data_IF_940845926358
#
_entry.id   IF_940845926358
#
_cell.length_a   1.000
_cell.length_b   1.000
_cell.length_c   1.000
_cell.angle_alpha   90.00
_cell.angle_beta   90.00
_cell.angle_gamma   90.00
#
_symmetry.space_group_name_H-M   'P 1'
#
loop_
_entity.id
_entity.type
_entity.pdbx_description
1 polymer ?
#
# COMPACT_ATOMS: atom_id res chain seq x y z
N UNK A 1 -8.70 -0.72 -41.21
CA UNK A 1 -8.18 -0.80 -39.57
C UNK A 1 -9.52 -1.04 -38.92
N UNK A 2 -9.57 -2.14 -38.10
CA UNK A 2 -10.61 -2.45 -37.67
C UNK A 2 -11.00 -1.71 -36.39
N UNK A 3 -12.02 -1.12 -36.47
CA UNK A 3 -12.67 -0.28 -35.09
C UNK A 3 -13.01 -1.28 -33.97
N UNK A 4 -12.19 -1.17 -33.10
CA UNK A 4 -11.78 -1.71 -31.83
C UNK A 4 -12.94 -1.89 -31.07
N UNK A 5 -14.43 -2.64 -31.12
CA UNK A 5 -15.01 -2.59 -30.50
C UNK A 5 -15.77 -2.48 -29.30
N UNK A 6 -15.98 -1.76 -28.50
CA UNK A 6 -16.38 -1.05 -27.57
C UNK A 6 -17.91 -1.83 -26.49
N UNK A 7 -17.70 -2.81 -25.45
CA UNK A 7 -18.17 -3.80 -25.06
C UNK A 7 -19.03 -2.85 -24.05
N UNK A 8 -20.16 -3.07 -23.99
CA UNK A 8 -21.57 -1.85 -23.09
C UNK A 8 -21.52 -3.34 -22.53
N UNK A 9 -21.67 -2.74 -21.01
CA UNK A 9 -22.37 -3.72 -19.53
C UNK A 9 -23.06 -2.79 -18.74
N UNK A 10 -24.02 -3.28 -18.11
CA UNK A 10 -24.60 -2.69 -16.81
C UNK A 10 -24.73 -3.28 -15.62
N UNK A 11 -24.36 -2.64 -14.91
CA UNK A 11 -24.43 -2.55 -13.07
C UNK A 11 -25.24 -1.89 -12.50
N UNK A 12 -25.53 -2.06 -11.36
CA UNK A 12 -26.03 -1.67 -10.30
C UNK A 12 -24.68 -0.65 -9.93
N UNK A 13 -23.32 -1.20 -9.10
CA UNK A 13 -22.21 -0.71 -8.65
C UNK A 13 -21.17 -0.92 -9.51
N UNK A 14 -20.56 -0.17 -9.21
CA UNK A 14 -19.34 -0.41 -10.35
C UNK A 14 -18.43 -0.10 -9.39
N UNK A 15 -17.11 -0.69 -8.80
CA UNK A 15 -16.19 -1.07 -8.06
C UNK A 15 -14.40 -0.64 -8.69
N UNK A 16 -14.18 0.28 -8.75
CA UNK A 16 -13.07 0.73 -9.65
C UNK A 16 -11.54 0.49 -8.55
N UNK A 17 -10.98 -0.51 -8.91
CA UNK A 17 -9.65 -0.78 -7.78
C UNK A 17 -9.83 -2.23 -7.49
N UNK A 18 -9.01 -2.80 -7.57
CA UNK A 18 -9.08 -4.40 -6.71
C UNK A 18 -8.26 -4.21 -5.62
N UNK A 19 -8.01 -2.88 -4.48
CA UNK A 19 -7.44 -3.11 -3.21
C UNK A 19 -8.44 -3.69 -2.39
N UNK A 20 -7.82 -4.05 -1.25
CA UNK A 20 -8.78 -4.57 0.39
C UNK A 20 -9.93 -3.47 0.04
N UNK A 21 -10.02 -2.28 0.35
CA UNK A 21 -11.16 -1.40 0.45
C UNK A 21 -12.13 -1.56 -0.90
N UNK A 22 -11.71 -1.82 -2.02
CA UNK A 22 -12.32 -1.83 -3.20
C UNK A 22 -13.36 -4.04 -3.35
N UNK A 23 -12.48 -4.15 -2.44
CA UNK A 23 -12.83 -6.01 -2.67
C UNK A 23 -14.11 -6.14 -1.27
N UNK A 24 -13.35 -5.30 -0.34
CA UNK A 24 -14.84 -5.51 0.54
C UNK A 24 -15.96 -4.43 0.30
N UNK A 25 -15.51 -3.19 -0.29
CA UNK A 25 -17.26 -2.37 -1.08
C UNK A 25 -17.35 -3.50 -2.12
N UNK A 26 -17.28 -4.11 -2.96
CA UNK A 26 -17.66 -4.92 -3.92
C UNK A 26 -18.55 -6.05 -3.27
N UNK A 27 -17.80 -6.81 -2.40
CA UNK A 27 -18.54 -8.04 -1.72
C UNK A 27 -19.48 -7.56 -0.69
N UNK A 28 -19.55 -6.30 -0.15
CA UNK A 28 -20.14 -5.87 0.58
C UNK A 28 -21.63 -5.47 -0.07
N UNK A 29 -21.85 -4.92 -1.38
CA UNK A 29 -22.47 -4.43 -2.23
C UNK A 29 -23.12 -5.91 -3.31
N UNK A 30 -22.38 -6.80 -3.40
CA UNK A 30 -22.68 -8.12 -3.32
C UNK A 30 -23.80 -8.55 -2.90
N UNK A 31 -23.30 -8.56 -1.56
CA UNK A 31 -23.92 -9.64 0.06
C UNK A 31 -25.23 -8.91 -0.09
N UNK A 32 -25.74 -7.46 -0.43
CA UNK A 32 -26.47 -6.66 -0.45
C UNK A 32 -27.68 -6.91 -1.84
N UNK A 33 -27.05 -7.81 -2.64
CA UNK A 33 -28.01 -7.94 -4.17
C UNK A 33 -27.76 -7.28 -4.68
N UNK A 34 -26.87 -6.29 -4.93
CA UNK A 34 -26.37 -5.42 -6.19
C UNK A 34 -25.85 -6.41 -6.98
N UNK A 35 -26.04 -6.23 -8.28
CA UNK A 35 -25.19 -6.59 -9.64
C UNK A 35 -23.66 -5.58 -9.84
N UNK A 36 -22.81 -6.16 -9.51
CA UNK A 36 -21.60 -5.69 -9.17
C UNK A 36 -20.77 -5.62 -10.20
N UNK A 37 -19.94 -4.88 -10.77
CA UNK A 37 -18.75 -4.96 -11.72
C UNK A 37 -17.65 -4.21 -10.37
N UNK A 38 -16.16 -5.37 -10.31
CA UNK A 38 -15.04 -5.03 -9.55
C UNK A 38 -14.49 -5.25 -10.88
N UNK A 39 -13.24 -3.78 -10.88
CA UNK A 39 -12.49 -3.58 -11.97
C UNK A 39 -10.74 -3.41 -11.59
N UNK A 40 -9.94 -4.48 -11.95
CA UNK A 40 -8.73 -3.84 -11.12
C UNK A 40 -7.76 -4.08 -12.90
N UNK A 41 -6.86 -3.30 -12.28
CA UNK A 41 -5.68 -2.92 -13.44
C UNK A 41 -4.72 -3.79 -13.72
N UNK A 42 -4.81 -4.60 -12.62
CA UNK A 42 -3.33 -6.38 -12.56
C UNK A 42 -4.14 -7.65 -12.48
N UNK A 43 -3.43 -8.41 -12.41
CA UNK A 43 -3.50 -9.95 -12.87
C UNK A 43 -4.40 -10.55 -11.24
N UNK A 44 -3.60 -9.52 -10.20
CA UNK A 44 -3.85 -10.03 -8.88
C UNK A 44 -5.15 -8.83 -7.97
N UNK A 45 -5.92 -9.45 -7.05
CA UNK A 45 -6.33 -8.24 -6.19
C UNK A 45 -5.21 -7.79 -4.69
N UNK A 46 -6.02 -6.91 -3.85
CA UNK A 46 -5.43 -6.78 -2.72
C UNK A 46 -4.37 -5.44 -2.56
N UNK A 47 -4.23 -4.33 -4.13
CA UNK A 47 -3.97 -3.43 -3.92
C UNK A 47 -1.76 -3.28 -3.82
N UNK A 48 -1.75 -2.69 -3.00
CA UNK A 48 -0.59 -2.65 -1.89
C UNK A 48 -0.20 -4.28 -1.25
N UNK A 49 -1.66 -4.80 -1.18
CA UNK A 49 -1.20 -6.21 0.09
C UNK A 49 -1.24 -7.02 -1.25
N UNK A 50 -1.38 -6.99 -2.21
CA UNK A 50 -1.09 -8.28 -3.24
C UNK A 50 -0.07 -8.97 -3.11
N UNK A 51 0.17 -9.91 -3.23
CA UNK A 51 1.80 -11.06 -3.82
C UNK A 51 3.00 -9.89 -4.55
N UNK A 52 2.20 -8.84 -4.97
CA UNK A 52 2.74 -7.90 -6.29
C UNK A 52 3.77 -6.89 -5.55
N UNK A 53 3.24 -6.28 -4.18
CA UNK A 53 4.00 -5.16 -3.82
C UNK A 53 4.09 -5.82 -2.16
N UNK A 54 3.62 -6.42 -1.71
CA UNK A 54 3.71 -7.00 -0.98
C UNK A 54 3.69 -6.40 0.58
N UNK A 55 2.73 -5.12 1.22
CA UNK A 55 2.41 -4.55 2.07
C UNK A 55 1.44 -5.16 2.64
N UNK A 56 1.35 -5.58 4.14
CA UNK A 56 0.11 -6.66 4.61
C UNK A 56 -0.68 -5.55 4.81
N UNK A 57 -2.06 -6.08 4.94
CA UNK A 57 -3.34 -5.22 5.43
C UNK A 57 -3.09 -5.65 7.20
N UNK A 58 -2.81 -4.58 7.64
CA UNK A 58 -2.37 -4.54 9.65
C UNK A 58 -1.91 -3.58 9.38
N UNK A 59 -1.09 -3.47 11.12
CA UNK A 59 -0.78 -2.38 11.85
C UNK A 59 -1.33 -2.14 13.04
N UNK A 60 -2.97 -2.22 12.95
CA UNK A 60 -3.57 -1.60 14.56
C UNK A 60 -3.51 -2.88 15.44
N UNK A 61 -3.82 -3.45 14.99
CA UNK A 61 -3.56 -5.24 15.59
C UNK A 61 -2.23 -5.09 16.69
N UNK A 62 -1.07 -4.34 16.21
CA UNK A 62 0.79 -4.59 16.77
C UNK A 62 0.99 -2.73 17.55
N UNK A 63 0.82 -2.57 18.53
CA UNK A 63 0.89 -3.46 19.94
C UNK A 63 -1.00 -3.62 20.26
N UNK A 64 -1.56 -2.83 19.59
CA UNK A 64 -2.80 -3.16 20.35
C UNK A 64 -3.73 -4.05 20.16
N UNK A 65 -4.03 -5.33 20.42
CA UNK A 65 -4.86 -6.22 19.67
C UNK A 65 -6.56 -6.15 19.77
N UNK A 66 -6.67 -4.72 20.19
CA UNK A 66 -8.19 -4.40 20.09
C UNK A 66 -8.71 -3.44 19.65
N UNK A 67 -7.67 -2.52 18.59
CA UNK A 67 -7.43 -2.16 17.58
C UNK A 67 -7.80 -2.78 16.08
N UNK A 68 -7.16 -3.62 16.35
CA UNK A 68 -7.34 -4.52 14.99
C UNK A 68 -9.12 -4.42 14.09
N UNK A 69 -8.74 -4.01 12.70
CA UNK A 69 -9.80 -4.03 12.02
C UNK A 69 -10.73 -5.06 11.81
N UNK A 70 -12.43 -4.79 11.30
CA UNK A 70 -13.35 -6.16 11.63
C UNK A 70 -13.92 -5.84 10.75
N UNK A 71 -14.75 -7.10 10.24
CA UNK A 71 -15.81 -6.95 9.17
C UNK A 71 -15.33 -8.10 8.09
N UNK A 72 -15.65 -7.44 6.90
CA UNK A 72 -15.12 -8.07 5.27
C UNK A 72 -13.63 -8.38 5.97
N UNK A 73 -12.78 -7.30 5.80
CA UNK A 73 -11.15 -7.14 6.27
C UNK A 73 -10.68 -8.59 6.97
N UNK A 74 -11.60 -8.23 8.21
CA UNK A 74 -11.28 -9.63 9.42
C UNK A 74 -11.48 -10.95 8.55
N UNK A 75 -12.70 -11.27 7.94
CA UNK A 75 -13.36 -12.36 7.44
C UNK A 75 -12.28 -13.01 6.72
N UNK A 76 -11.14 -12.20 5.93
CA UNK A 76 -10.44 -12.08 4.64
C UNK A 76 -9.17 -12.10 5.50
N UNK A 77 -8.54 -11.91 6.58
CA UNK A 77 -7.25 -11.93 7.38
C UNK A 77 -7.47 -13.36 7.80
N UNK A 78 -9.00 -13.87 8.73
CA UNK A 78 -8.81 -14.98 9.54
C UNK A 78 -8.77 -16.33 8.16
N UNK A 79 -9.32 -16.38 7.50
CA UNK A 79 -9.40 -16.88 6.17
C UNK A 79 -7.66 -17.45 5.53
N UNK A 80 -7.17 -16.06 5.45
CA UNK A 80 -5.67 -16.34 5.25
C UNK A 80 -5.24 -16.81 6.10
N UNK A 81 -5.25 -16.36 7.59
CA UNK A 81 -4.43 -17.31 8.38
C UNK A 81 -4.71 -18.57 8.69
N UNK A 82 -5.68 -19.24 8.23
CA UNK A 82 -6.30 -20.72 8.31
C UNK A 82 -5.52 -21.02 7.25
N UNK A 83 -5.09 -20.49 6.13
CA UNK A 83 -4.86 -21.25 5.01
C UNK A 83 -3.30 -20.81 5.06
N UNK A 84 -2.54 -19.88 5.35
CA UNK A 84 -1.28 -19.58 5.29
C UNK A 84 -0.35 -19.06 6.22
N UNK A 85 0.45 -19.92 6.44
CA UNK A 85 1.22 -20.48 7.06
C UNK A 85 2.79 -19.55 6.99
N UNK A 86 2.66 -18.94 6.08
CA UNK A 86 3.80 -17.79 5.94
C UNK A 86 3.47 -16.40 6.95
N UNK A 87 4.44 -16.23 7.91
CA UNK A 87 4.28 -14.53 8.37
C UNK A 87 3.88 -13.73 7.71
N UNK A 88 2.68 -12.45 8.48
CA UNK A 88 2.19 -11.53 8.19
C UNK A 88 3.30 -10.31 8.27
N UNK A 89 4.08 -9.72 7.52
CA UNK A 89 5.09 -8.93 8.05
C UNK A 89 5.34 -8.12 6.42
N UNK A 90 5.76 -6.66 6.00
CA UNK A 90 5.95 -6.68 5.20
C UNK A 90 7.00 -7.28 4.23
N UNK A 91 6.63 -7.11 2.75
CA UNK A 91 7.68 -8.19 2.12
C UNK A 91 7.48 -9.60 1.70
N UNK A 92 6.45 -9.92 2.93
CA UNK A 92 6.18 -11.30 3.18
C UNK A 92 4.79 -12.06 2.41
N UNK A 93 3.88 -10.95 2.13
CA UNK A 93 2.70 -11.15 1.33
C UNK A 93 2.93 -12.30 0.36
N UNK A 94 1.86 -13.27 -0.11
CA UNK A 94 1.68 -14.40 -1.21
C UNK A 94 0.68 -14.44 -1.52
N UNK A 95 0.92 -15.21 -2.39
CA UNK A 95 -0.13 -15.88 -3.18
C UNK A 95 -1.33 -16.31 -2.17
N UNK A 96 -0.92 -16.72 -1.55
CA UNK A 96 -2.09 -17.61 -0.65
C UNK A 96 -3.20 -16.98 -0.39
N UNK A 97 -2.52 -15.05 0.27
CA UNK A 97 -3.31 -13.88 0.30
C UNK A 97 -4.40 -13.63 -1.07
N UNK A 98 -3.65 -13.48 -1.97
CA UNK A 98 -3.86 -13.14 -3.45
C UNK A 98 -5.58 -14.08 -3.55
N UNK A 99 -5.19 -15.58 -3.44
CA UNK A 99 -5.67 -16.46 -3.55
C UNK A 99 -7.36 -16.42 -3.04
N UNK A 100 -7.24 -16.00 -1.70
CA UNK A 100 -8.04 -15.53 -0.57
C UNK A 100 -8.91 -14.71 -1.07
N UNK A 101 -8.20 -13.55 -1.53
CA UNK A 101 -9.06 -12.55 -1.96
C UNK A 101 -10.09 -12.59 -3.55
N UNK A 102 -9.65 -13.55 -4.17
CA UNK A 102 -10.03 -14.22 -5.46
C UNK A 102 -11.37 -15.33 -5.45
N UNK A 103 -11.03 -16.03 -4.91
CA UNK A 103 -12.16 -17.14 -4.81
C UNK A 103 -13.18 -15.95 -3.38
N UNK A 104 -13.28 -15.34 -2.60
CA UNK A 104 -13.52 -14.51 -1.54
C UNK A 104 -14.50 -13.84 -2.91
N UNK A 105 -14.40 -12.95 -4.05
CA UNK A 105 -14.95 -12.31 -4.56
C UNK A 105 -15.62 -12.93 -5.57
N UNK A 106 -15.02 -14.39 -6.00
CA UNK A 106 -15.74 -15.26 -7.33
C UNK A 106 -16.74 -16.21 -6.37
N UNK A 107 -17.13 -16.16 -5.28
CA UNK A 107 -17.83 -16.84 -4.85
C UNK A 107 -19.30 -16.02 -4.10
N UNK A 108 -19.21 -14.37 -4.34
CA UNK A 108 -20.20 -13.80 -4.73
C UNK A 108 -21.08 -14.16 -6.21
N UNK A 109 -22.38 -14.25 -6.71
CA UNK A 109 -22.84 -14.81 -7.35
C UNK A 109 -23.50 -13.61 -8.51
N UNK A 110 -23.55 -12.41 -8.00
CA UNK A 110 -23.83 -10.97 -8.60
C UNK A 110 -22.51 -10.28 -8.89
N UNK A 111 -21.18 -10.47 -8.32
CA UNK A 111 -20.21 -9.86 -8.52
C UNK A 111 -19.29 -10.19 -10.17
N UNK A 112 -19.32 -9.16 -10.62
CA UNK A 112 -18.43 -9.75 -11.65
C UNK A 112 -16.92 -8.97 -11.97
N UNK A 113 -15.81 -9.90 -11.88
CA UNK A 113 -14.37 -9.26 -11.42
C UNK A 113 -13.75 -9.08 -13.01
N UNK A 114 -13.35 -8.10 -13.40
CA UNK A 114 -12.49 -7.87 -14.15
C UNK A 114 -11.10 -7.33 -14.04
N UNK A 115 -10.11 -8.28 -14.31
CA UNK A 115 -8.70 -8.02 -13.98
C UNK A 115 -7.91 -7.75 -15.08
N UNK A 116 -6.71 -7.25 -14.78
CA UNK A 116 -6.16 -6.87 -16.26
C UNK A 116 -6.99 -5.41 -16.91
N UNK A 117 -7.73 -5.06 -16.47
CA UNK A 117 -8.46 -4.03 -16.79
C UNK A 117 -8.69 -2.80 -15.99
N UNK A 118 -7.80 -1.72 -16.91
CA UNK A 118 -7.61 0.05 -16.39
C UNK A 118 -8.66 0.68 -16.17
N UNK A 119 -9.33 1.28 -15.82
CA UNK A 119 -10.29 2.65 -15.86
C UNK A 119 -9.12 3.23 -16.66
N UNK A 120 -9.59 3.80 -17.29
CA UNK A 120 -9.08 5.27 -18.52
C UNK A 120 -9.65 6.61 -18.29
N UNK A 121 -10.59 6.24 -18.46
CA UNK A 121 -11.59 7.73 -18.68
C UNK A 121 -13.28 7.29 -17.87
N UNK A 122 -14.16 8.65 -17.62
CA UNK A 122 -15.32 8.35 -17.30
C UNK A 122 -16.37 8.89 -18.88
N UNK A 123 -17.79 8.65 -18.70
CA UNK A 123 -18.57 9.13 -19.16
C UNK A 123 -19.65 9.77 -18.61
N UNK A 124 -19.71 11.21 -18.68
CA UNK A 124 -20.49 12.02 -17.58
C UNK A 124 -22.06 11.77 -18.44
N UNK A 125 -23.29 11.38 -17.40
CA UNK A 125 -24.68 11.92 -17.72
C UNK A 125 -25.27 12.71 -18.00
N UNK A 126 -24.76 14.03 -17.00
CA UNK A 126 -24.93 15.39 -16.59
C UNK A 126 -24.08 15.48 -15.71
N UNK A 127 -24.18 17.12 -15.43
CA UNK A 127 -23.01 17.84 -14.28
C UNK A 127 -23.37 16.99 -13.55
N UNK A 128 -22.20 16.33 -12.38
CA UNK A 128 -22.32 15.99 -11.17
C UNK A 128 -22.60 13.92 -11.17
N UNK A 129 -23.18 13.65 -12.50
CA UNK A 129 -23.36 12.19 -12.60
C UNK A 129 -22.68 11.54 -13.91
N UNK A 130 -22.48 10.06 -13.44
CA UNK A 130 -21.83 9.98 -13.64
C UNK A 130 -22.73 8.61 -14.84
N UNK A 131 -22.43 8.33 -15.85
CA UNK A 131 -23.16 7.11 -17.01
C UNK A 131 -22.19 6.02 -16.90
N UNK A 132 -21.24 5.97 -17.19
CA UNK A 132 -20.18 4.93 -17.61
C UNK A 132 -18.65 5.33 -16.79
N UNK A 133 -17.82 4.15 -16.49
CA UNK A 133 -16.29 4.05 -16.67
C UNK A 133 -15.84 3.48 -17.75
N UNK A 134 -15.16 3.88 -18.61
CA UNK A 134 -14.63 3.40 -19.75
C UNK A 134 -12.84 2.67 -19.54
N UNK A 135 -13.09 1.34 -19.75
CA UNK A 135 -12.07 0.38 -19.44
C UNK A 135 -11.59 0.06 -20.75
N UNK A 136 -9.63 -0.43 -20.71
CA UNK A 136 -8.99 -0.93 -21.34
C UNK A 136 -8.44 -1.92 -20.33
N UNK A 137 -8.69 -3.59 -21.60
CA UNK A 137 -7.82 -4.57 -20.69
C UNK A 137 -7.34 -5.05 -21.92
N UNK A 138 -5.68 -4.51 -22.11
CA UNK A 138 -4.50 -4.62 -22.80
C UNK A 138 -4.36 -5.91 -23.38
N UNK A 139 -4.17 -7.20 -22.60
CA UNK A 139 -3.99 -8.57 -22.52
C UNK A 139 -5.52 -9.54 -23.39
N UNK A 140 -6.08 -8.50 -23.66
CA UNK A 140 -7.18 -9.36 -24.43
C UNK A 140 -7.79 -8.30 -25.69
N UNK A 141 -7.07 -7.15 -25.58
CA UNK A 141 -7.35 -5.95 -26.80
C UNK A 141 -8.70 -5.84 -27.03
N UNK A 142 -9.65 -5.99 -25.49
CA UNK A 142 -10.80 -5.38 -25.22
C UNK A 142 -10.91 -3.93 -24.54
N UNK A 143 -11.55 -3.19 -25.44
CA UNK A 143 -12.35 -1.88 -24.80
C UNK A 143 -14.12 -2.01 -23.82
N UNK A 144 -13.82 -1.38 -22.81
CA UNK A 144 -15.70 -1.21 -22.41
C UNK A 144 -15.90 0.05 -21.86
N UNK A 145 -17.29 -0.14 -22.24
CA UNK A 145 -18.33 0.63 -21.39
C UNK A 145 -18.70 0.08 -20.42
N UNK A 146 -18.66 0.29 -19.06
CA UNK A 146 -19.42 -0.18 -17.79
C UNK A 146 -19.91 1.06 -17.74
N UNK A 147 -21.49 0.34 -17.41
CA UNK A 147 -22.30 1.55 -16.48
C UNK A 147 -22.74 1.18 -15.81
N UNK A 148 -23.06 2.17 -14.71
CA UNK A 148 -23.58 1.67 -13.20
C UNK A 148 -24.49 2.73 -12.48
N UNK A 149 -25.25 2.50 -11.40
CA UNK A 149 -25.67 3.51 -11.00
C UNK A 149 -25.11 4.24 -10.42
N UNK A 150 -24.81 3.29 -9.13
CA UNK A 150 -23.33 3.79 -8.10
C UNK A 150 -21.07 3.56 -8.56
N UNK A 151 -20.75 4.51 -8.68
CA UNK A 151 -19.48 4.26 -8.54
C UNK A 151 -18.62 4.56 -7.75
N UNK A 152 -17.94 3.27 -6.95
CA UNK A 152 -16.88 3.67 -5.93
C UNK A 152 -15.44 3.45 -6.78
N UNK A 153 -14.64 4.86 -6.39
CA UNK A 153 -13.49 4.67 -6.93
C UNK A 153 -12.46 4.28 -5.59
N UNK A 154 -11.88 3.17 -5.80
CA UNK A 154 -10.74 2.57 -4.99
C UNK A 154 -9.91 2.22 -5.80
N UNK A 155 -9.20 2.78 -7.11
CA UNK A 155 -7.98 2.66 -7.54
C UNK A 155 -6.88 3.02 -7.24
N UNK A 156 -6.53 4.13 -5.96
CA UNK A 156 -5.30 4.07 -5.23
C UNK A 156 -5.32 5.92 -5.58
N UNK A 157 -5.34 6.04 -6.68
CA UNK A 157 -4.95 7.47 -7.55
C UNK A 157 -6.71 8.64 -7.97
N UNK A 158 -7.62 8.05 -7.31
CA UNK A 158 -8.94 8.89 -7.73
C UNK A 158 -8.91 9.12 -8.87
N UNK A 159 -8.86 7.68 -10.11
CA UNK A 159 -8.57 7.91 -11.33
C UNK A 159 -10.20 8.18 -11.71
N UNK A 160 -11.06 7.82 -11.44
CA UNK A 160 -12.48 7.49 -11.87
C UNK A 160 -13.10 8.90 -11.51
N UNK A 161 -12.57 8.92 -9.96
CA UNK A 161 -12.96 10.54 -9.91
C UNK A 161 -12.46 11.90 -10.47
N UNK A 162 -11.05 11.53 -10.74
CA UNK A 162 -10.36 12.77 -11.43
C UNK A 162 -10.89 12.37 -12.68
N UNK A 163 -11.03 11.77 -13.77
CA UNK A 163 -11.71 11.23 -14.89
C UNK A 163 -13.07 12.00 -14.70
N UNK A 164 -13.50 11.66 -13.74
CA UNK A 164 -14.87 12.22 -14.23
C UNK A 164 -15.33 14.09 -13.66
N UNK A 165 -14.01 14.73 -13.42
CA UNK A 165 -13.78 16.07 -13.37
C UNK A 165 -14.01 16.59 -11.63
N UNK A 166 -14.44 15.48 -10.69
CA UNK A 166 -14.31 15.68 -9.10
C UNK A 166 -13.10 16.12 -8.89
N UNK A 167 -13.69 17.02 -7.74
CA UNK A 167 -12.69 18.26 -7.04
C UNK A 167 -11.72 17.28 -6.39
N UNK A 168 -10.55 17.16 -6.58
CA UNK A 168 -9.46 16.83 -5.47
C UNK A 168 -8.18 17.56 -5.13
N UNK A 169 -7.63 17.59 -4.04
CA UNK A 169 -6.16 17.83 -3.18
C UNK A 169 -5.39 17.24 -3.69
N UNK A 170 -4.31 17.32 -3.30
CA UNK A 170 -2.59 16.88 -3.33
C UNK A 170 -1.84 17.69 -2.68
N UNK A 171 -1.23 17.24 -1.90
CA UNK A 171 0.34 17.58 -0.99
C UNK A 171 -0.53 17.73 0.19
N UNK A 172 0.03 18.75 0.52
CA UNK A 172 -0.48 18.86 2.17
C UNK A 172 -0.97 20.10 2.55
N UNK A 173 -2.05 20.41 3.29
CA UNK A 173 -3.01 21.63 3.55
C UNK A 173 -1.52 21.94 4.27
N UNK A 174 -2.24 24.14 4.60
CA UNK A 174 -1.37 24.35 5.62
C UNK A 174 -2.36 24.08 7.51
N UNK A 175 -1.30 23.94 8.52
CA UNK A 175 -1.54 24.05 9.47
C UNK A 175 -2.91 24.97 10.16
N UNK A 176 -2.83 26.50 9.47
CA UNK A 176 -4.07 27.69 9.88
C UNK A 176 -5.41 27.24 8.96
N UNK A 177 -5.61 26.14 8.01
CA UNK A 177 -6.60 25.45 7.28
C UNK A 177 -7.41 25.42 7.90
N UNK A 178 -6.72 23.72 8.92
CA UNK A 178 -8.08 23.27 9.87
C UNK A 178 -7.29 23.49 11.45
N UNK A 179 -6.49 23.78 11.50
CA UNK A 179 -5.94 24.26 12.85
C UNK A 179 -5.12 22.48 13.05
N UNK A 180 -4.59 22.44 12.58
CA UNK A 180 -3.66 20.16 12.61
C UNK A 180 -1.97 21.20 12.62
N UNK A 181 -1.92 20.39 14.49
CA UNK A 181 -0.33 20.98 14.60
C UNK A 181 0.65 20.31 13.81
N UNK A 182 0.12 19.01 12.91
CA UNK A 182 1.04 17.97 12.70
C UNK A 182 1.16 18.80 10.72
N UNK A 183 0.25 19.63 10.40
CA UNK A 183 0.48 19.93 9.40
C UNK A 183 1.83 21.44 9.02
N UNK A 184 2.01 21.07 7.99
CA UNK A 184 3.19 22.26 7.97
C UNK A 184 2.40 23.59 8.08
N UNK A 185 3.64 24.32 8.09
CA UNK A 185 3.14 25.67 8.01
C UNK A 185 2.25 26.23 7.46
N UNK A 186 3.16 26.24 5.73
CA UNK A 186 2.83 26.56 4.65
C UNK A 186 1.87 25.34 4.03
N UNK A 187 0.87 25.31 3.36
CA UNK A 187 0.45 24.21 2.03
C UNK A 187 1.40 24.09 1.03
N UNK A 188 2.00 22.77 0.61
CA UNK A 188 2.83 22.53 -0.35
C UNK A 188 2.01 20.80 -1.17
N UNK A 189 2.96 21.01 -2.46
CA UNK A 189 2.09 19.87 -2.94
C UNK A 189 3.24 18.18 -2.74
N UNK A 190 3.94 18.31 -1.57
CA UNK A 190 4.73 17.20 -1.12
C UNK A 190 3.71 16.16 -0.87
N UNK A 191 3.87 14.88 -0.90
CA UNK A 191 3.13 13.41 -0.74
C UNK A 191 4.17 12.38 -0.17
N UNK A 192 3.67 11.66 0.77
CA UNK A 192 4.48 10.76 1.03
C UNK A 192 4.85 9.44 0.02
N UNK A 193 5.53 9.19 -0.06
CA UNK A 193 6.64 8.37 -0.53
C UNK A 193 6.00 7.23 -1.26
N UNK A 194 6.60 6.14 -2.36
CA UNK A 194 6.15 4.79 -2.35
C UNK A 194 7.13 4.00 -2.00
N UNK A 195 7.07 2.94 -1.95
CA UNK A 195 8.00 2.18 -1.42
C UNK A 195 8.13 0.83 -2.28
N UNK A 196 9.48 0.19 -2.15
CA UNK A 196 9.66 -1.12 -2.98
C UNK A 196 10.26 -2.16 -2.16
N UNK A 197 9.97 -3.32 -2.02
CA UNK A 197 10.13 -4.62 -0.67
C UNK A 197 11.13 -5.43 -1.38
N UNK A 198 11.97 -6.27 -0.85
CA UNK A 198 11.76 -7.51 -1.76
C UNK A 198 11.90 -8.27 -0.41
N UNK A 199 12.56 -9.86 -0.46
CA UNK A 199 12.35 -10.99 0.15
C UNK A 199 14.05 -11.83 -0.43
N UNK A 200 14.72 -12.01 0.70
CA UNK A 200 15.52 -13.15 0.81
C UNK A 200 15.44 -14.06 1.63
N UNK A 201 15.86 -15.56 1.50
CA UNK A 201 15.58 -16.64 2.31
C UNK A 201 17.10 -17.40 2.22
N UNK A 202 17.27 -17.93 3.57
CA UNK A 202 18.36 -18.96 3.87
C UNK A 202 18.63 -20.10 3.05
N UNK A 203 19.89 -20.20 2.12
CA UNK A 203 19.66 -21.63 1.80
C UNK A 203 20.21 -22.16 1.94
N UNK A 204 21.01 -22.36 3.46
CA UNK A 204 21.65 -23.17 3.89
C UNK A 204 23.33 -23.54 3.80
N UNK A 205 23.54 -22.30 2.65
CA UNK A 205 25.32 -22.22 2.44
C UNK A 205 25.54 -21.24 1.50
N UNK A 206 26.91 -20.17 2.10
CA UNK A 206 27.29 -19.27 1.63
C UNK A 206 27.07 -18.66 -0.22
N UNK A 207 26.52 -17.80 -0.04
CA UNK A 207 26.07 -17.58 -1.47
C UNK A 207 26.49 -15.83 -1.61
N UNK A 208 26.98 -15.72 -2.76
CA UNK A 208 27.99 -14.61 -3.26
C UNK A 208 26.16 -13.83 -4.36
N UNK A 209 26.78 -12.13 -3.85
CA UNK A 209 25.87 -11.05 -4.53
C UNK A 209 27.17 -10.22 -5.51
N UNK A 210 26.16 -9.55 -6.14
CA UNK A 210 27.51 -8.61 -7.08
C UNK A 210 26.32 -7.80 -7.66
N UNK A 211 25.93 -6.59 -7.07
CA UNK A 211 25.32 -5.42 -7.73
C UNK A 211 25.43 -4.94 -8.53
N UNK A 212 24.20 -4.89 -9.25
CA UNK A 212 24.22 -4.12 -10.95
C UNK A 212 25.42 -2.39 -10.46
N UNK A 213 25.94 -2.29 -11.77
CA UNK A 213 26.88 -1.16 -11.65
C UNK A 213 25.84 0.43 -11.17
N UNK A 214 24.45 0.26 -11.57
CA UNK A 214 23.73 1.17 -11.04
C UNK A 214 22.94 1.53 -9.43
N UNK A 215 23.23 0.58 -8.89
CA UNK A 215 22.78 0.24 -7.56
C UNK A 215 23.12 1.67 -6.72
N UNK A 216 22.81 2.17 -5.51
CA UNK A 216 23.31 3.21 -5.00
C UNK A 216 24.44 2.24 -3.81
N UNK A 217 25.14 3.31 -3.59
CA UNK A 217 26.38 2.50 -3.21
C UNK A 217 26.21 2.97 -1.42
N UNK A 218 26.24 2.03 -0.82
CA UNK A 218 25.98 2.59 0.46
C UNK A 218 27.37 1.27 1.63
N UNK A 219 28.58 2.22 1.76
CA UNK A 219 29.52 1.79 1.81
C UNK A 219 29.59 1.29 3.19
N UNK A 220 28.85 1.74 4.11
CA UNK A 220 29.38 2.02 5.96
C UNK A 220 27.79 1.93 6.26
N UNK A 221 27.40 1.51 7.42
CA UNK A 221 26.66 1.66 8.82
C UNK A 221 26.11 2.83 8.58
N UNK A 222 26.97 4.34 8.48
CA UNK A 222 26.68 5.53 8.92
C UNK A 222 25.56 5.93 7.25
N UNK A 223 25.85 5.27 6.15
CA UNK A 223 25.26 5.55 4.98
C UNK A 223 24.44 5.27 4.83
N UNK A 224 23.39 4.48 5.63
CA UNK A 224 22.05 3.94 6.20
C UNK A 224 21.73 4.57 7.82
N UNK A 225 22.32 5.96 7.97
CA UNK A 225 22.01 6.33 9.46
C UNK A 225 20.36 6.97 9.52
N UNK A 226 20.15 5.93 10.51
CA UNK A 226 18.35 6.41 10.82
C UNK A 226 17.39 5.36 10.28
N UNK A 227 18.17 4.09 9.17
CA UNK A 227 17.29 3.35 8.47
C UNK A 227 18.02 2.12 9.49
N UNK A 228 17.04 1.05 9.90
CA UNK A 228 17.14 -0.04 9.99
C UNK A 228 17.42 -1.24 9.60
N UNK A 229 18.63 -1.57 9.83
CA UNK A 229 19.18 -2.48 8.64
C UNK A 229 19.78 -3.45 9.85
N UNK A 230 19.84 -4.10 10.80
CA UNK A 230 20.89 -5.02 12.03
C UNK A 230 20.08 -6.32 11.77
N UNK A 231 21.12 -7.28 12.41
CA UNK A 231 20.57 -8.97 12.79
C UNK A 231 19.84 -8.97 13.43
N UNK A 232 19.04 -10.81 13.21
CA UNK A 232 19.37 -11.69 14.24
C UNK A 232 19.34 -11.40 15.80
N UNK A 233 18.60 -11.39 16.73
CA UNK A 233 18.44 -12.05 17.72
C UNK A 233 18.03 -13.00 17.24
N UNK A 234 18.79 -14.27 17.34
CA UNK A 234 18.42 -15.74 17.38
C UNK A 234 17.91 -15.55 19.11
N UNK A 235 16.09 -15.40 19.50
CA UNK A 235 15.45 -15.64 20.63
C UNK A 235 16.54 -16.75 21.52
N UNK A 236 17.20 -16.68 21.85
CA UNK A 236 17.86 -17.20 23.01
C UNK A 236 17.42 -16.92 24.18
N UNK A 237 16.65 -17.70 24.98
CA UNK A 237 15.63 -17.24 25.87
C UNK A 237 16.75 -17.00 27.49
N UNK A 238 16.95 -15.59 27.13
CA UNK A 238 17.49 -15.13 27.85
C UNK A 238 16.76 -13.72 28.37
N UNK A 239 16.59 -13.81 29.62
CA UNK A 239 15.27 -12.64 30.09
C UNK A 239 16.17 -11.47 30.48
N UNK A 240 16.06 -10.39 29.70
CA UNK A 240 16.26 -9.08 30.03
C UNK A 240 16.21 -8.36 28.56
N UNK A 241 15.23 -7.57 29.06
CA UNK A 241 14.52 -6.29 28.50
C UNK A 241 16.12 -4.91 28.44
N UNK A 242 16.42 -4.67 27.07
CA UNK A 242 17.13 -3.24 26.69
C UNK A 242 16.55 -2.36 25.66
N UNK A 243 16.13 -1.65 26.12
CA UNK A 243 15.51 -0.75 25.39
C UNK A 243 17.16 -0.13 23.89
N UNK A 244 16.44 -0.75 23.09
CA UNK A 244 15.98 -0.48 21.58
C UNK A 244 14.27 -0.70 21.01
N UNK A 245 13.51 -0.28 20.95
CA UNK A 245 12.37 -0.64 20.83
C UNK A 245 12.21 -2.12 20.33
N UNK A 246 11.25 -2.61 20.72
CA UNK A 246 11.25 -3.85 20.09
C UNK A 246 10.66 -4.43 18.88
N UNK A 247 10.18 -3.72 18.12
CA UNK A 247 9.70 -3.49 16.99
C UNK A 247 10.79 -3.65 15.48
N UNK A 248 11.77 -3.59 15.72
CA UNK A 248 12.90 -4.77 14.57
C UNK A 248 12.55 -5.79 15.05
N UNK A 249 11.48 -5.91 14.85
CA UNK A 249 11.00 -7.76 14.88
C UNK A 249 12.04 -8.76 14.07
N UNK A 250 12.78 -9.36 14.51
CA UNK A 250 13.85 -10.14 14.31
C UNK A 250 12.96 -11.42 13.30
N UNK A 251 13.28 -11.45 12.01
CA UNK A 251 13.64 -12.45 11.28
C UNK A 251 13.41 -13.91 11.47
N UNK A 252 12.09 -14.42 11.40
CA UNK A 252 11.31 -15.65 11.18
C UNK A 252 11.97 -16.91 10.45
N UNK A 253 12.42 -17.75 10.60
CA UNK A 253 13.05 -18.97 9.90
C UNK A 253 13.73 -18.42 9.02
N UNK A 254 14.99 -18.14 8.98
CA UNK A 254 15.40 -17.73 8.00
C UNK A 254 15.36 -16.68 6.73
N UNK A 255 14.60 -15.89 7.46
CA UNK A 255 13.66 -14.97 5.97
C UNK A 255 14.31 -13.48 6.61
N UNK A 256 14.30 -13.33 5.32
CA UNK A 256 14.52 -11.63 5.66
C UNK A 256 14.10 -10.91 4.59
N UNK A 257 12.86 -9.89 4.98
CA UNK A 257 12.60 -9.11 4.07
C UNK A 257 11.83 -7.97 4.09
N UNK A 258 11.11 -6.94 3.80
CA UNK A 258 10.28 -6.30 3.83
C UNK A 258 11.39 -4.83 4.74
N UNK A 259 11.49 -3.74 3.84
CA UNK A 259 12.25 -2.46 4.48
C UNK A 259 10.99 -1.25 4.08
N UNK A 260 10.13 -1.00 5.47
CA UNK A 260 9.20 0.22 5.30
C UNK A 260 9.36 1.39 5.02
N UNK A 261 10.70 1.54 5.31
CA UNK A 261 11.48 2.65 4.81
C UNK A 261 12.08 3.11 3.44
N UNK A 262 12.64 1.87 3.01
CA UNK A 262 13.13 1.84 1.66
C UNK A 262 12.00 2.80 0.44
N UNK A 263 11.68 3.98 0.43
CA UNK A 263 10.55 4.59 -0.06
C UNK A 263 11.72 6.33 -0.67
N UNK A 264 10.73 6.47 -1.88
CA UNK A 264 10.68 7.46 -2.63
C UNK A 264 9.70 8.05 -2.51
N UNK A 265 9.82 9.69 -2.15
CA UNK A 265 9.04 10.93 -2.42
C UNK A 265 9.33 12.20 -3.42
N UNK A 266 9.22 12.75 -3.04
CA UNK A 266 9.67 14.35 -3.30
C UNK A 266 11.17 14.01 -3.98
N UNK A 267 11.67 14.95 -4.76
CA UNK A 267 10.86 15.60 -5.75
C UNK A 267 9.76 15.17 -6.82
N UNK A 268 9.41 13.67 -6.83
CA UNK A 268 8.48 13.05 -7.74
C UNK A 268 7.19 13.55 -7.64
N UNK A 269 6.50 13.12 -8.52
CA UNK A 269 4.99 13.19 -8.21
C UNK A 269 4.56 11.92 -8.53
N UNK A 270 4.14 11.51 -7.18
CA UNK A 270 3.58 9.86 -7.61
C UNK A 270 2.46 9.75 -8.28
N UNK A 271 2.11 10.38 -9.10
CA UNK A 271 1.00 9.74 -10.10
C UNK A 271 2.17 9.75 -11.58
N UNK A 272 2.79 11.10 -11.57
CA UNK A 272 3.58 11.20 -12.83
C UNK A 272 4.64 9.89 -13.48
N UNK A 273 5.02 10.19 -12.34
CA UNK A 273 6.75 10.16 -12.12
C UNK A 273 6.50 8.88 -11.62
N UNK A 274 5.55 7.67 -11.81
CA UNK A 274 5.49 6.53 -11.16
C UNK A 274 6.87 5.33 -11.73
N UNK A 275 6.85 5.18 -12.70
CA UNK A 275 7.76 4.27 -13.31
C UNK A 275 9.61 4.97 -12.85
N UNK A 276 9.59 6.38 -12.98
CA UNK A 276 10.97 7.01 -12.29
C UNK A 276 11.27 6.31 -10.72
N UNK A 277 9.95 6.60 -10.15
CA UNK A 277 9.89 6.57 -8.43
C UNK A 277 10.41 4.92 -8.49
N UNK A 278 10.32 3.73 -9.13
CA UNK A 278 9.76 2.68 -9.27
C UNK A 278 11.78 2.09 -9.86
N UNK A 279 12.04 3.25 -10.93
CA UNK A 279 13.59 2.68 -11.13
C UNK A 279 14.07 3.31 -9.94
N UNK A 280 14.17 4.60 -9.22
CA UNK A 280 14.94 4.78 -8.02
C UNK A 280 15.16 4.01 -6.77
N UNK A 281 13.37 3.84 -6.53
CA UNK A 281 13.37 2.25 -5.31
C UNK A 281 14.23 0.94 -6.19
N UNK A 282 14.36 0.66 -7.04
CA UNK A 282 14.97 -0.05 -7.11
C UNK A 282 16.65 -0.22 -7.27
N UNK A 283 16.95 0.83 -7.47
CA UNK A 283 18.24 1.38 -7.47
C UNK A 283 18.97 1.28 -6.08
N UNK A 284 17.82 2.39 -4.49
CA UNK A 284 18.17 1.70 -3.49
C UNK A 284 18.25 0.44 -2.87
N UNK A 285 16.99 -0.63 -3.21
CA UNK A 285 16.58 -1.58 -2.87
C UNK A 285 17.98 -2.82 -3.02
N UNK A 286 18.34 -2.48 -3.89
CA UNK A 286 19.30 -3.39 -4.64
C UNK A 286 20.87 -3.03 -3.81
N UNK A 287 20.79 -2.22 -3.57
CA UNK A 287 21.97 -0.83 -2.69
C UNK A 287 22.03 -1.29 -1.67
N UNK A 288 20.64 -1.42 -0.80
CA UNK A 288 20.64 -1.93 0.52
C UNK A 288 20.52 -3.26 0.34
N UNK A 289 20.41 -3.96 -0.36
CA UNK A 289 20.63 -5.20 -0.16
C UNK A 289 22.61 -5.47 -0.35
N UNK A 290 23.19 -5.03 -1.25
CA UNK A 290 24.38 -4.89 -1.29
C UNK A 290 24.96 -4.44 0.15
N UNK A 291 24.59 -3.65 0.64
CA UNK A 291 25.07 -3.22 1.82
C UNK A 291 25.48 -4.28 3.15
N UNK A 292 23.93 -4.89 2.99
CA UNK A 292 23.76 -5.95 4.19
C UNK A 292 24.37 -7.40 3.82
N UNK A 293 24.59 -7.27 2.31
CA UNK A 293 25.20 -8.61 2.25
C UNK A 293 26.78 -8.78 1.72
N UNK A 294 27.25 -7.69 1.36
CA UNK A 294 28.56 -7.57 0.85
C UNK A 294 29.28 -6.59 2.01
N UNK A 295 28.60 -5.66 2.92
CA UNK A 295 29.65 -5.14 3.92
C UNK A 295 28.84 -5.26 4.72
N UNK A 296 29.76 -4.60 6.33
CA UNK A 296 29.47 -4.91 7.50
C UNK A 296 29.59 -6.78 7.42
N UNK A 297 28.80 -6.79 9.12
CA UNK A 297 28.40 -8.29 9.42
C UNK A 297 26.98 -8.44 10.23
N UNK A 298 26.14 -8.56 8.87
CA UNK A 298 24.97 -8.60 9.00
C UNK A 298 24.09 -10.21 8.98
N UNK A 299 25.15 -10.96 9.26
CA UNK A 299 25.00 -12.86 9.29
C UNK A 299 24.14 -13.08 8.03
N UNK A 300 23.90 -12.51 6.67
CA UNK A 300 23.42 -12.70 5.44
C UNK A 300 24.19 -13.37 4.65
N UNK A 301 25.39 -14.90 5.17
CA UNK A 301 26.37 -15.04 3.74
C UNK A 301 25.39 -16.04 3.42
N UNK A 302 24.32 -17.08 4.18
CA UNK A 302 23.75 -17.63 3.36
C UNK A 302 22.10 -17.30 3.14
N UNK A 303 22.41 -15.84 2.94
CA UNK A 303 20.91 -15.46 2.22
C UNK A 303 20.76 -15.20 0.73
N UNK A 304 19.76 -15.44 -0.04
CA UNK A 304 19.70 -15.52 -1.36
C UNK A 304 18.62 -14.45 -1.72
N UNK A 305 18.66 -13.81 -2.39
CA UNK A 305 17.85 -12.64 -2.53
C UNK A 305 16.71 -13.92 -3.72
N UNK A 306 15.81 -13.55 -3.23
CA UNK A 306 14.46 -14.39 -3.34
C UNK A 306 13.16 -13.55 -4.67
N UNK A 307 13.12 -12.60 -4.01
CA UNK A 307 11.98 -11.76 -4.61
C UNK A 307 11.98 -10.22 -4.60
N UNK A 308 11.73 -9.20 -5.60
CA UNK A 308 12.52 -7.58 -5.32
C UNK A 308 11.10 -7.40 -6.08
N UNK A 309 10.00 -6.66 -5.71
CA UNK A 309 9.15 -6.11 -6.14
C UNK A 309 9.23 -4.96 -7.21
N UNK A 310 8.02 -4.95 -8.22
CA UNK A 310 8.32 -3.93 -9.15
C UNK A 310 7.30 -3.16 -9.23
N UNK A 311 6.65 -3.28 -8.71
CA UNK A 311 5.39 -2.15 -8.62
C UNK A 311 5.29 -1.43 -7.02
N UNK A 312 5.51 -0.35 -7.14
CA UNK A 312 5.62 0.68 -6.44
C UNK A 312 4.29 0.66 -5.37
N UNK A 313 4.17 0.49 -4.03
CA UNK A 313 3.67 0.71 -2.98
C UNK A 313 3.34 1.71 -2.57
N UNK A 314 2.09 2.35 -3.38
CA UNK A 314 1.70 4.01 -3.46
C UNK A 314 1.11 3.98 -1.93
N UNK A 315 1.70 5.32 -1.44
CA UNK A 315 0.87 5.85 -0.01
C UNK A 315 0.19 6.91 -0.14
N UNK A 316 0.14 7.72 -1.26
CA UNK A 316 -0.33 9.17 -0.98
C UNK A 316 -0.35 9.69 -2.42
N UNK A 317 -1.40 9.65 -2.95
CA UNK A 317 -1.79 10.28 -4.40
C UNK A 317 -3.17 11.62 -4.72
N UNK A 318 -3.70 11.70 -4.92
CA UNK A 318 -5.07 12.68 -4.86
C UNK A 318 -5.88 12.33 -3.74
N UNK A 319 -6.46 13.38 -3.11
CA UNK A 319 -7.45 13.19 -2.06
C UNK A 319 -8.64 13.76 -2.77
N UNK A 320 -9.95 13.04 -2.97
CA UNK A 320 -11.24 13.25 -3.84
C UNK A 320 -11.71 13.97 -2.59
N UNK A 321 -12.05 15.26 -3.13
CA UNK A 321 -13.02 16.07 -1.93
C UNK A 321 -14.51 15.97 -1.92
N UNK A 322 -15.29 15.64 -0.58
CA UNK A 322 -16.52 15.35 -0.41
C UNK A 322 -16.75 16.18 0.64
N UNK A 323 -18.34 16.07 1.09
CA UNK A 323 -18.84 16.77 1.87
C UNK A 323 -17.92 16.96 3.73
N UNK A 324 -17.08 15.91 3.60
CA UNK A 324 -16.24 16.37 5.11
C UNK A 324 -15.10 15.73 4.72
N UNK A 325 -13.92 16.83 5.12
CA UNK A 325 -12.38 16.19 5.25
C UNK A 325 -12.01 15.51 6.36
N UNK A 326 -11.80 14.33 6.38
CA UNK A 326 -10.87 13.55 7.48
C UNK A 326 -9.76 14.50 7.85
N UNK A 327 -9.94 15.11 9.31
CA UNK A 327 -8.69 15.78 9.59
C UNK A 327 -7.89 14.86 10.99
N UNK A 328 -6.24 15.51 11.33
CA UNK A 328 -5.47 15.13 12.40
C UNK A 328 -7.12 15.08 13.54
N UNK A 329 -7.93 16.31 13.32
CA UNK A 329 -8.35 16.51 14.80
C UNK A 329 -9.60 15.28 14.62
N UNK A 330 -10.12 14.84 14.02
CA UNK A 330 -10.93 13.79 13.79
C UNK A 330 -10.28 12.41 14.41
N UNK A 331 -9.15 12.46 13.97
CA UNK A 331 -8.50 11.08 14.16
C UNK A 331 -7.78 11.67 15.73
N UNK A 332 -7.77 12.38 15.99
CA UNK A 332 -7.54 12.26 17.79
C UNK A 332 -8.50 12.41 18.23
N UNK A 333 -9.70 12.90 18.15
CA UNK A 333 -10.59 13.56 18.91
C UNK A 333 -11.97 12.15 18.75
N UNK A 334 -11.62 11.02 18.12
CA UNK A 334 -12.76 9.98 17.84
C UNK A 334 -13.85 10.05 17.70
N UNK A 335 -14.27 11.13 17.36
CA UNK A 335 -15.62 11.55 16.96
C UNK A 335 -16.61 10.42 15.97
N UNK A 336 -17.45 10.37 16.92
CA UNK A 336 -18.44 9.03 16.15
C UNK A 336 -19.84 10.05 15.20
N UNK A 337 -19.49 9.40 13.96
CA UNK A 337 -20.26 9.93 12.41
C UNK A 337 -21.42 9.25 12.73
N UNK A 338 -22.80 9.70 12.20
CA UNK A 338 -23.71 9.00 12.55
C UNK A 338 -24.27 8.09 11.14
N UNK A 339 -23.52 8.36 10.30
CA UNK A 339 -23.32 7.39 8.88
C UNK A 339 -22.09 6.86 8.71
N UNK A 340 -21.47 6.49 9.87
CA UNK A 340 -20.54 5.57 9.94
C UNK A 340 -20.74 3.96 9.54
N UNK A 341 -19.40 4.05 8.29
CA UNK A 341 -19.60 2.53 7.58
C UNK A 341 -18.40 2.02 7.83
N UNK A 342 -17.19 2.23 8.53
CA UNK A 342 -16.27 1.83 8.82
C UNK A 342 -15.22 2.70 10.26
N UNK A 343 -14.48 1.98 10.29
CA UNK A 343 -13.61 2.24 11.88
C UNK A 343 -12.16 2.00 11.37
N UNK A 344 -11.30 3.11 11.46
CA UNK A 344 -9.51 3.16 11.61
C UNK A 344 -9.39 2.83 13.09
N UNK A 345 -8.37 2.06 13.29
CA UNK A 345 -7.63 1.57 14.73
C UNK A 345 -5.98 1.74 14.80
N UNK A 346 -5.81 2.16 13.71
CA UNK A 346 -4.12 3.16 13.34
C UNK A 346 -4.28 4.07 13.51
N UNK A 347 -2.81 5.09 14.12
CA UNK A 347 -2.76 6.19 14.41
C UNK A 347 -2.60 7.03 13.11
N UNK A 348 -2.04 8.26 13.23
CA UNK A 348 -1.69 8.80 12.10
C UNK A 348 -0.35 8.35 11.73
N UNK A 349 -0.04 7.91 10.79
CA UNK A 349 1.04 7.63 9.79
C UNK A 349 1.71 8.43 8.89
N UNK A 350 2.73 9.44 9.38
CA UNK A 350 3.46 10.62 8.58
C UNK A 350 5.11 9.86 8.40
N UNK A 351 5.53 9.50 7.54
CA UNK A 351 6.31 9.48 6.87
C UNK A 351 7.59 10.57 6.60
N UNK A 352 8.42 10.79 6.61
CA UNK A 352 9.25 11.80 6.02
C UNK A 352 8.72 11.20 4.65
N UNK A 353 8.62 12.98 3.60
CA UNK A 353 7.94 13.10 2.24
C UNK A 353 9.42 12.56 1.16
N UNK A 354 10.53 13.02 1.32
CA UNK A 354 11.79 12.26 0.86
C UNK A 354 11.92 11.19 0.73
N UNK A 355 11.32 10.25 2.20
CA UNK A 355 11.95 8.82 1.48
C UNK A 355 13.32 8.72 2.55
N UNK A 356 14.03 7.67 1.38
CA UNK A 356 15.43 7.22 1.72
C UNK A 356 16.29 8.51 1.09
N UNK A 357 15.96 9.79 0.14
CA UNK A 357 16.21 10.50 -0.41
C UNK A 357 16.72 11.14 0.77
N UNK A 358 15.52 11.34 1.92
CA UNK A 358 16.10 12.17 2.77
C UNK A 358 17.53 11.87 3.81
N UNK A 359 18.46 11.76 3.59
CA UNK A 359 19.69 11.05 4.40
C UNK A 359 19.19 11.05 5.65
N UNK A 360 19.65 12.67 6.09
CA UNK A 360 19.72 13.11 7.13
C UNK A 360 18.12 12.93 8.50
N UNK A 361 17.04 12.70 7.73
CA UNK A 361 16.07 12.77 8.49
C UNK A 361 15.70 11.21 8.79
N UNK A 362 14.84 10.93 10.16
CA UNK A 362 14.32 9.50 10.53
C UNK A 362 13.59 9.22 9.40
N UNK A 363 12.82 7.76 8.87
CA UNK A 363 12.30 7.58 7.66
C UNK A 363 10.61 7.83 8.06
N UNK A 364 10.27 7.93 9.24
CA UNK A 364 8.72 8.42 9.80
C UNK A 364 9.06 9.76 11.01
N UNK A 365 8.60 10.68 10.66
CA UNK A 365 8.53 11.79 11.46
C UNK A 365 8.30 11.88 13.07
N UNK A 366 7.59 11.06 12.84
CA UNK A 366 6.54 11.20 14.42
C UNK A 366 7.38 9.71 15.50
N UNK A 367 7.94 8.68 14.59
CA UNK A 367 8.60 7.28 15.22
C UNK A 367 9.45 7.66 15.86
N UNK A 368 9.01 7.64 17.57
CA UNK A 368 9.61 7.88 18.92
C UNK A 368 9.84 9.13 19.25
N UNK A 369 8.88 9.98 18.78
CA UNK A 369 8.10 11.15 19.91
C UNK A 369 6.98 10.96 20.79
N UNK A 370 7.13 10.09 21.83
CA UNK A 370 5.70 9.65 22.79
C UNK A 370 4.91 11.18 22.89
N UNK A 371 5.28 12.08 22.72
CA UNK A 371 4.52 13.77 22.55
C UNK A 371 3.57 13.83 21.79
N UNK A 372 4.20 12.97 20.34
CA UNK A 372 3.46 13.41 18.71
C UNK A 372 2.73 12.14 18.37
N UNK A 373 3.10 11.12 18.53
CA UNK A 373 2.68 9.58 18.04
C UNK A 373 1.58 9.06 19.54
N UNK A 374 0.11 9.39 19.64
CA UNK A 374 -0.30 8.96 19.94
C UNK A 374 -0.38 8.62 21.63
N UNK A 375 -0.12 9.43 22.26
CA UNK A 375 -0.94 9.98 23.79
C UNK A 375 -2.09 9.02 23.86
N UNK A 376 -1.88 7.64 23.81
CA UNK A 376 -3.00 6.81 24.78
C UNK A 376 -2.51 5.36 24.23
#
# INVERSE_FOLDING_TARGET
MSMTTVTKEHFDVLVAGGGVAGVCAAIAAARHGCKVALVQDRPVLGGNSSSEIRVPPGGAATPQPWARETGIVEELQLEDRARNHDPIWEGTMNSNWDLVLYEWVRREPNLKLFLNTSVRDAVMASPGKLAAALCAQTGSERTFALHAAVFVDCTGDGTLGAAAGAEFRHGREARSEFGESLAPEQADSKTQGSSLFFRARDVGRPVTFTPPPWAEDYPTEESLHKRSHGMFRRREYSGSASMASADDQTRYKGEYAGYWWIEVGVPYNTISDNPAIRDELLRHVLGVWDHIKNHGNHGAENLALDWVGMVPGKRESRRLMGDHILTENDVRNHPLFPDRVAYGGWFMDIHTMGGILAKGQPPEALSGDHDKSDER
#
